data_IF_514203364146
#
_entry.id   IF_514203364146
#
_cell.length_a   1.000
_cell.length_b   1.000
_cell.length_c   1.000
_cell.angle_alpha   90.00
_cell.angle_beta   90.00
_cell.angle_gamma   90.00
#
_symmetry.space_group_name_H-M   'P 1'
#
loop_
_entity.id
_entity.type
_entity.pdbx_description
1 polymer ?
#
# COMPACT_ATOMS: atom_id res chain seq x y z
N UNK A 1 51.66 17.99 9.58
CA UNK A 1 50.55 18.62 10.72
C UNK A 1 49.34 17.05 11.34
N UNK A 2 49.90 17.11 12.28
CA UNK A 2 49.35 15.72 13.35
C UNK A 2 47.66 16.27 13.21
N UNK A 3 46.74 16.12 13.16
CA UNK A 3 45.22 16.63 12.85
C UNK A 3 45.04 15.27 14.42
N UNK A 4 44.78 16.43 15.77
CA UNK A 4 44.32 15.33 17.33
C UNK A 4 42.82 15.61 16.74
N UNK A 5 42.46 13.72 17.03
CA UNK A 5 41.23 13.82 17.51
C UNK A 5 40.68 14.02 18.73
N UNK A 6 40.04 15.28 18.89
CA UNK A 6 39.33 15.44 20.24
C UNK A 6 38.12 14.52 20.07
N UNK A 7 38.28 13.94 20.98
CA UNK A 7 37.15 13.29 21.88
C UNK A 7 36.47 14.26 22.08
N UNK A 8 34.59 13.92 22.13
CA UNK A 8 33.34 14.84 22.53
C UNK A 8 33.43 14.21 24.04
N UNK A 9 33.12 15.22 24.83
CA UNK A 9 33.10 15.01 26.15
C UNK A 9 31.65 14.01 26.75
N UNK A 10 31.51 12.91 27.53
CA UNK A 10 30.51 12.67 27.88
C UNK A 10 29.38 12.65 27.95
N UNK A 11 28.76 13.98 28.36
CA UNK A 11 27.42 14.74 28.60
C UNK A 11 27.01 15.30 27.17
N UNK A 12 28.02 15.48 26.08
CA UNK A 12 27.50 16.07 24.85
C UNK A 12 27.51 14.31 23.55
N UNK A 13 27.91 13.01 23.93
CA UNK A 13 27.48 12.16 23.64
C UNK A 13 25.92 11.77 24.15
N UNK A 14 25.46 12.03 25.45
CA UNK A 14 24.57 11.37 26.20
C UNK A 14 23.33 12.33 25.50
N UNK A 15 23.65 14.12 24.93
CA UNK A 15 22.30 14.68 24.57
C UNK A 15 22.14 14.35 23.37
N UNK A 16 23.10 14.03 22.14
CA UNK A 16 22.83 13.49 21.02
C UNK A 16 21.98 12.22 20.88
N UNK A 17 22.60 11.26 21.87
CA UNK A 17 21.52 10.41 21.55
C UNK A 17 20.56 9.77 22.77
N UNK A 18 20.30 11.12 23.46
CA UNK A 18 18.48 11.15 23.86
C UNK A 18 17.57 12.26 22.80
N UNK A 19 18.14 12.69 21.73
CA UNK A 19 17.66 13.48 21.41
C UNK A 19 17.26 12.87 19.64
N UNK A 20 18.42 12.03 19.19
CA UNK A 20 18.21 10.77 18.00
C UNK A 20 16.93 9.79 18.73
N UNK A 21 16.97 9.22 19.87
CA UNK A 21 15.89 8.15 20.54
C UNK A 21 14.58 8.83 20.71
N UNK A 22 14.64 10.11 20.83
CA UNK A 22 13.18 11.22 20.76
C UNK A 22 12.55 11.41 19.33
N UNK A 23 13.96 11.55 18.37
CA UNK A 23 13.62 11.71 17.34
C UNK A 23 12.90 10.05 16.57
N UNK A 24 13.33 9.65 16.63
CA UNK A 24 12.87 8.32 16.46
C UNK A 24 11.96 7.45 16.22
N UNK A 25 11.66 8.08 18.00
CA UNK A 25 10.41 7.65 18.58
C UNK A 25 8.89 8.81 17.92
N UNK A 26 9.04 9.83 17.78
CA UNK A 26 8.05 11.26 17.33
C UNK A 26 7.77 10.00 15.76
N UNK A 27 9.05 10.26 15.04
CA UNK A 27 8.70 9.30 13.57
C UNK A 27 7.78 8.35 13.54
N UNK A 28 8.15 7.27 14.62
CA UNK A 28 7.42 6.42 14.12
C UNK A 28 5.87 6.39 14.86
N UNK A 29 5.59 7.35 15.40
CA UNK A 29 4.24 7.79 16.19
C UNK A 29 3.48 8.57 14.81
N UNK A 30 4.02 8.93 14.43
CA UNK A 30 3.36 9.75 13.42
C UNK A 30 3.10 9.42 12.19
N UNK A 31 4.57 8.01 11.53
CA UNK A 31 3.97 7.40 10.97
C UNK A 31 2.94 6.56 10.74
N UNK A 32 2.36 6.07 12.21
CA UNK A 32 1.20 4.71 12.59
C UNK A 32 0.28 5.87 12.06
N UNK A 33 0.26 7.04 12.87
CA UNK A 33 -1.12 7.98 12.59
C UNK A 33 -1.89 7.79 11.22
N UNK A 34 -0.57 8.02 10.13
CA UNK A 34 -1.13 8.65 8.82
C UNK A 34 -1.30 7.17 8.01
N UNK A 35 -0.26 5.99 8.76
CA UNK A 35 -1.01 4.84 8.17
C UNK A 35 -2.24 4.34 8.64
N UNK A 36 -2.77 4.48 9.75
CA UNK A 36 -4.26 4.22 10.27
C UNK A 36 -5.57 5.13 9.66
N UNK A 37 -5.07 6.89 9.13
CA UNK A 37 -5.97 7.52 8.95
C UNK A 37 -6.14 7.30 7.29
N UNK A 38 -5.01 6.81 6.55
CA UNK A 38 -5.09 6.01 5.48
C UNK A 38 -6.17 4.89 4.90
N UNK A 39 -5.94 3.56 5.87
CA UNK A 39 -6.30 2.79 6.33
C UNK A 39 -8.25 3.30 6.51
N UNK A 40 -8.31 4.23 7.59
CA UNK A 40 -9.55 4.41 7.95
C UNK A 40 -10.12 4.85 6.29
N UNK A 41 -9.15 5.64 5.99
CA UNK A 41 -10.49 6.61 4.90
C UNK A 41 -10.68 5.52 3.21
N UNK A 42 -9.61 4.44 3.40
CA UNK A 42 -10.06 3.98 1.82
C UNK A 42 -11.33 2.98 2.61
N UNK A 43 -11.24 2.54 3.98
CA UNK A 43 -12.35 1.50 4.20
C UNK A 43 -13.75 2.74 4.06
N UNK A 44 -13.94 3.84 4.55
CA UNK A 44 -14.80 4.67 4.19
C UNK A 44 -15.05 5.43 2.40
N UNK A 45 -13.86 5.25 1.72
CA UNK A 45 -14.35 5.61 0.18
C UNK A 45 -14.78 4.27 -0.41
N UNK A 46 -14.58 2.90 0.41
CA UNK A 46 -15.17 1.69 -0.15
C UNK A 46 -16.60 1.36 0.30
N UNK A 47 -16.71 1.71 1.55
CA UNK A 47 -18.09 2.37 2.09
C UNK A 47 -18.81 3.30 1.14
N UNK A 48 -18.65 4.26 0.87
CA UNK A 48 -19.21 5.35 -0.18
C UNK A 48 -19.50 5.11 -1.79
N UNK A 49 -18.30 3.81 -1.83
CA UNK A 49 -18.40 3.69 -3.45
C UNK A 49 -19.51 2.51 -3.32
N UNK A 50 -19.97 2.14 -2.25
CA UNK A 50 -20.98 1.05 -2.98
C UNK A 50 -22.32 1.75 -3.01
N UNK A 51 -22.62 2.73 -2.93
CA UNK A 51 -23.44 3.70 -2.80
C UNK A 51 -23.82 4.12 -4.11
N UNK A 52 -22.81 4.34 -5.04
CA UNK A 52 -22.84 4.74 -6.38
C UNK A 52 -23.13 3.92 -8.00
N UNK A 53 -23.36 4.28 -9.01
CA UNK A 53 -23.99 3.64 -9.72
C UNK A 53 -22.41 2.63 -9.87
N UNK A 54 -22.89 1.17 -10.35
CA UNK A 54 -21.79 -0.32 -10.26
C UNK A 54 -20.57 0.43 -11.63
N UNK A 55 -21.02 0.74 -12.52
CA UNK A 55 -19.61 1.62 -13.46
C UNK A 55 -18.69 2.65 -12.68
N UNK A 56 -19.30 3.51 -11.22
CA UNK A 56 -18.36 4.26 -11.23
C UNK A 56 -17.85 4.30 -9.56
N UNK A 57 -18.09 2.15 -8.95
CA UNK A 57 -17.38 2.38 -7.87
C UNK A 57 -16.33 1.97 -8.08
N UNK A 58 -15.40 1.34 -9.49
CA UNK A 58 -14.21 1.40 -9.70
C UNK A 58 -13.29 2.32 -8.68
N UNK A 59 -13.55 2.91 -9.98
CA UNK A 59 -12.82 5.18 -10.30
C UNK A 59 -12.51 5.39 -8.62
N UNK A 60 -13.94 5.15 -7.75
CA UNK A 60 -13.86 5.30 -6.37
C UNK A 60 -13.11 5.06 -5.49
N UNK A 61 -13.41 3.74 -5.30
CA UNK A 61 -12.51 2.53 -4.67
C UNK A 61 -10.88 3.00 -5.06
N UNK A 62 -10.48 3.44 -6.33
CA UNK A 62 -8.94 3.10 -6.51
C UNK A 62 -8.50 4.73 -6.31
N UNK A 63 -9.32 5.39 -6.44
CA UNK A 63 -9.24 6.92 -5.10
C UNK A 63 -8.89 6.72 -3.84
N UNK A 64 -10.01 6.13 -3.19
CA UNK A 64 -9.50 6.14 -1.99
C UNK A 64 -8.32 5.33 -1.14
N UNK A 65 -8.25 4.55 -2.25
CA UNK A 65 -7.66 3.33 -1.45
C UNK A 65 -5.89 3.13 -1.81
N UNK A 66 -5.58 4.50 -3.19
CA UNK A 66 -4.50 4.50 -3.58
C UNK A 66 -3.49 4.45 -2.42
N UNK A 67 -3.54 5.82 -1.46
CA UNK A 67 -2.95 6.46 -0.19
C UNK A 67 -2.38 5.14 0.35
N UNK A 68 -2.41 3.76 0.15
CA UNK A 68 -2.22 2.69 1.11
C UNK A 68 -1.18 1.89 0.33
N UNK A 69 -0.72 2.02 -0.79
CA UNK A 69 0.03 1.91 -1.67
C UNK A 69 1.57 2.37 -1.74
N UNK A 70 1.98 1.72 -1.17
CA UNK A 70 3.42 2.37 -0.83
C UNK A 70 4.26 2.18 -1.92
N UNK A 71 4.55 1.33 -2.47
CA UNK A 71 5.27 1.23 -4.03
C UNK A 71 4.69 2.68 -5.12
N UNK A 72 5.33 3.21 -5.10
CA UNK A 72 4.99 4.40 -6.31
C UNK A 72 4.25 4.42 -7.74
N UNK A 73 5.28 2.80 -7.72
CA UNK A 73 4.87 2.70 -9.37
C UNK A 73 3.34 1.94 -9.43
N UNK A 74 2.84 0.97 -8.35
CA UNK A 74 1.87 0.59 -8.24
C UNK A 74 0.88 1.51 -7.73
N UNK A 75 1.24 2.68 -6.45
CA UNK A 75 0.16 3.57 -6.39
C UNK A 75 -0.52 4.42 -7.74
N UNK A 76 0.86 4.75 -8.99
CA UNK A 76 0.37 5.77 -10.06
C UNK A 76 -0.21 4.65 -10.92
N UNK A 77 -0.55 3.57 -10.89
CA UNK A 77 -0.91 2.75 -11.49
C UNK A 77 -2.80 3.00 -11.05
N UNK A 78 -2.71 2.70 -9.34
CA UNK A 78 -4.04 3.18 -8.93
C UNK A 78 -4.71 4.02 -9.19
N UNK A 79 -4.36 5.48 -9.23
CA UNK A 79 -4.28 6.74 -9.90
C UNK A 79 -4.90 6.70 -11.38
N UNK A 80 -4.12 5.88 -12.48
CA UNK A 80 -4.43 6.24 -13.62
C UNK A 80 -5.38 5.34 -13.83
N UNK A 81 -5.86 4.03 -13.03
CA UNK A 81 -7.08 2.96 -13.29
C UNK A 81 -8.24 4.13 -12.74
N UNK A 82 -7.85 4.84 -11.53
CA UNK A 82 -8.83 5.77 -10.81
C UNK A 82 -9.87 6.66 -12.45
N UNK A 83 -8.87 7.24 -13.30
CA UNK A 83 -8.98 8.23 -14.16
C UNK A 83 -9.74 7.47 -15.23
N UNK A 84 -9.67 6.09 -15.65
CA UNK A 84 -10.17 4.87 -16.41
C UNK A 84 -9.97 3.67 -15.86
N UNK A 85 -11.12 3.24 -15.65
CA UNK A 85 -11.59 2.03 -15.25
C UNK A 85 -12.01 0.62 -16.77
N UNK A 86 -11.46 1.27 -17.60
CA UNK A 86 -11.30 0.41 -18.95
C UNK A 86 -10.32 -1.16 -18.74
N UNK A 87 -10.78 -2.38 -19.09
CA UNK A 87 -9.95 -3.81 -18.90
C UNK A 87 -8.58 -3.70 -19.04
N UNK A 88 -8.16 -2.76 -20.03
CA UNK A 88 -6.57 -2.24 -20.22
C UNK A 88 -6.02 -1.71 -19.21
N UNK A 89 -6.85 -0.44 -18.57
CA UNK A 89 -5.91 -0.34 -17.54
C UNK A 89 -6.02 -1.11 -16.10
N UNK A 90 -7.08 -2.03 -15.74
CA UNK A 90 -7.08 -2.96 -14.74
C UNK A 90 -6.18 -4.05 -15.12
N UNK A 91 -5.74 -4.60 -16.18
CA UNK A 91 -4.00 -5.01 -16.65
C UNK A 91 -3.02 -4.21 -16.37
N UNK A 92 -3.16 -3.12 -16.91
CA UNK A 92 -2.13 -1.93 -16.50
C UNK A 92 -1.75 -2.21 -15.05
N UNK A 93 -3.24 -2.03 -14.35
CA UNK A 93 -2.54 -1.91 -12.90
C UNK A 93 -2.01 -3.02 -12.00
N UNK A 94 -2.75 -4.01 -12.54
CA UNK A 94 -2.28 -5.33 -11.76
C UNK A 94 -0.63 -5.82 -12.50
N UNK A 95 -0.17 -5.85 -13.30
CA UNK A 95 1.12 -5.49 -14.33
C UNK A 95 2.16 -4.86 -13.48
N UNK A 96 1.96 -3.21 -13.58
CA UNK A 96 2.77 -2.88 -12.46
C UNK A 96 2.59 -3.08 -10.96
N UNK A 97 1.52 -3.46 -10.42
CA UNK A 97 1.71 -3.77 -8.86
C UNK A 97 2.17 -5.08 -8.72
N UNK A 98 2.35 -6.34 -9.37
CA UNK A 98 3.08 -7.24 -9.60
C UNK A 98 4.59 -7.13 -10.17
N UNK A 99 4.61 -6.29 -10.89
CA UNK A 99 6.32 -5.81 -11.24
C UNK A 99 7.07 -5.13 -9.99
N UNK A 100 6.21 -4.25 -9.02
CA UNK A 100 6.34 -3.69 -7.88
C UNK A 100 6.56 -4.41 -6.35
N UNK A 101 6.06 -5.55 -6.79
CA UNK A 101 5.66 -5.99 -5.43
C UNK A 101 5.95 -7.72 -5.15
N UNK A 102 6.13 -8.20 -6.12
CA UNK A 102 6.50 -9.71 -6.14
C UNK A 102 8.06 -10.37 -5.41
N UNK A 103 8.54 -9.70 -5.94
CA UNK A 103 10.39 -10.14 -5.36
C UNK A 103 10.25 -10.07 -3.74
N UNK A 104 8.96 -9.44 -3.29
CA UNK A 104 9.09 -8.89 -1.67
C UNK A 104 8.06 -10.02 -1.14
N UNK A 105 6.46 -10.39 -1.77
CA UNK A 105 5.17 -10.88 -1.69
C UNK A 105 6.26 -12.24 -0.81
N UNK A 106 5.54 -12.85 0.51
CA UNK A 106 5.83 -14.18 1.02
C UNK A 106 4.56 -14.43 1.73
N UNK A 107 4.17 -15.84 1.20
CA UNK A 107 4.88 -16.20 -0.13
C UNK A 107 3.93 -15.58 -0.91
N UNK A 108 4.57 -15.65 -2.20
CA UNK A 108 4.30 -15.46 -3.13
C UNK A 108 2.79 -15.65 -4.13
N UNK A 109 1.64 -14.71 -4.43
CA UNK A 109 0.67 -15.17 -4.95
C UNK A 109 0.88 -15.63 -6.31
N UNK A 110 -0.39 -16.66 -6.78
CA UNK A 110 0.06 -17.08 -8.09
C UNK A 110 -0.08 -15.94 -9.29
N UNK A 111 -0.57 -14.81 -9.14
CA UNK A 111 -0.54 -13.72 -9.92
C UNK A 111 0.86 -13.16 -10.30
N UNK A 112 2.02 -13.39 -9.43
CA UNK A 112 3.16 -13.28 -9.80
C UNK A 112 4.08 -13.99 -10.64
N UNK A 113 3.14 -14.95 -11.54
CA UNK A 113 3.52 -16.09 -12.56
C UNK A 113 2.85 -16.49 -13.32
N UNK A 114 1.75 -15.71 -13.57
CA UNK A 114 0.45 -15.89 -14.35
C UNK A 114 0.93 -15.75 -15.74
N UNK A 115 0.97 -15.77 -16.43
CA UNK A 115 0.96 -15.25 -18.17
C UNK A 115 -0.05 -14.06 -18.09
N UNK A 116 -1.40 -14.65 -18.24
CA UNK A 116 -2.50 -13.59 -18.04
C UNK A 116 -3.18 -13.66 -16.87
N UNK A 117 -3.49 -12.41 -16.38
CA UNK A 117 -3.64 -11.90 -15.08
C UNK A 117 -5.32 -12.17 -14.94
N UNK A 118 -5.75 -13.00 -14.37
CA UNK A 118 -7.33 -13.09 -14.36
C UNK A 118 -7.80 -12.28 -13.19
N UNK A 119 -9.22 -11.81 -13.32
CA UNK A 119 -9.41 -11.63 -11.99
C UNK A 119 -9.18 -12.08 -10.83
N UNK A 120 -9.33 -13.35 -10.10
CA UNK A 120 -8.69 -14.00 -9.40
C UNK A 120 -7.65 -13.78 -8.87
N UNK A 121 -6.38 -13.40 -9.88
CA UNK A 121 -5.28 -12.84 -9.52
C UNK A 121 -5.20 -11.84 -9.39
N UNK A 122 -5.54 -10.94 -9.32
CA UNK A 122 -5.82 -9.36 -9.01
C UNK A 122 -6.13 -9.47 -7.50
N UNK A 123 -7.22 -10.10 -7.01
CA UNK A 123 -7.85 -10.41 -5.88
C UNK A 123 -6.22 -10.83 -4.65
N UNK A 124 -5.80 -11.88 -5.22
CA UNK A 124 -5.05 -12.83 -4.79
C UNK A 124 -3.52 -11.43 -4.42
N UNK A 125 -3.31 -10.87 -5.74
CA UNK A 125 -2.33 -9.73 -5.76
C UNK A 125 -1.76 -8.89 -4.59
N UNK A 126 -3.38 -7.60 -4.69
CA UNK A 126 -3.94 -7.06 -3.48
C UNK A 126 -3.97 -7.74 -2.31
N UNK A 127 -4.51 -8.35 -2.02
CA UNK A 127 -4.64 -9.07 -0.36
C UNK A 127 -3.33 -9.45 0.20
N UNK A 128 -2.47 -9.77 -0.77
CA UNK A 128 -1.18 -10.24 -0.33
C UNK A 128 -0.33 -9.03 -0.01
N UNK A 129 -0.35 -8.25 -1.08
CA UNK A 129 -0.11 -6.33 -0.99
C UNK A 129 -0.03 -5.85 0.56
N UNK A 130 -1.54 -5.74 0.46
CA UNK A 130 -2.13 -5.18 2.02
C UNK A 130 -1.71 -6.01 2.93
N UNK A 131 -1.51 -7.04 3.22
CA UNK A 131 -1.97 -8.22 4.26
C UNK A 131 -0.25 -7.57 4.45
N UNK A 132 0.58 -7.67 3.81
CA UNK A 132 2.49 -7.48 3.81
C UNK A 132 2.56 -6.34 4.08
N UNK A 133 2.08 -5.14 3.46
CA UNK A 133 2.41 -3.60 3.88
C UNK A 133 1.85 -3.36 5.53
N UNK A 134 0.44 -3.94 6.03
CA UNK A 134 -0.43 -3.27 6.90
C UNK A 134 -0.32 -4.13 7.62
N UNK A 135 0.94 -5.12 7.98
CA UNK A 135 1.66 -5.63 9.13
C UNK A 135 0.11 -7.01 9.62
N UNK A 136 -0.23 -7.77 8.47
CA UNK A 136 -0.64 -9.13 8.29
C UNK A 136 -1.78 -9.59 8.74
N UNK A 137 -2.86 -8.10 9.44
CA UNK A 137 -4.05 -7.89 10.16
C UNK A 137 -5.16 -8.77 8.95
N UNK A 138 -6.20 -9.55 9.06
CA UNK A 138 -7.32 -9.87 8.70
C UNK A 138 -7.96 -9.01 7.62
N UNK A 139 -7.76 -8.10 8.61
CA UNK A 139 -8.80 -6.83 8.24
C UNK A 139 -7.85 -5.91 6.53
N UNK A 140 -6.67 -6.09 6.96
CA UNK A 140 -6.27 -5.86 5.69
C UNK A 140 -6.47 -6.60 4.45
N UNK A 141 -5.91 -7.99 4.63
CA UNK A 141 -6.50 -9.16 3.90
C UNK A 141 -7.75 -8.84 3.14
N UNK A 142 -9.07 -8.58 3.80
CA UNK A 142 -10.44 -8.07 3.66
C UNK A 142 -10.22 -7.16 2.84
N UNK A 143 -9.56 -5.81 3.07
CA UNK A 143 -9.91 -4.66 2.63
C UNK A 143 -9.62 -5.05 1.13
N UNK A 144 -7.99 -5.88 0.74
CA UNK A 144 -7.71 -6.04 -0.60
C UNK A 144 -8.65 -7.12 -1.25
N UNK A 145 -9.23 -8.15 -0.69
CA UNK A 145 -10.73 -8.44 -1.41
C UNK A 145 -11.32 -8.05 -2.07
N UNK A 146 -11.96 -6.71 -0.82
CA UNK A 146 -13.20 -5.66 -1.38
C UNK A 146 -12.71 -4.52 -2.12
N UNK A 147 -11.37 -4.44 -2.24
CA UNK A 147 -10.63 -3.26 -3.60
C UNK A 147 -10.53 -4.26 -4.60
N UNK A 148 -10.07 -5.78 -4.98
CA UNK A 148 -10.34 -5.99 -6.19
C UNK A 148 -11.69 -6.40 -6.53
N UNK A 149 -12.56 -6.61 -6.12
CA UNK A 149 -13.95 -6.80 -6.43
C UNK A 149 -14.88 -5.19 -6.70
N UNK A 150 -13.91 -4.92 -5.99
CA UNK A 150 -14.53 -3.09 -6.90
C UNK A 150 -14.08 -3.19 -7.68
N UNK A 151 -12.95 -3.16 -7.74
CA UNK A 151 -12.07 -3.00 -9.09
C UNK A 151 -12.79 -3.49 -10.45
N UNK A 152 -13.95 -4.29 -10.17
CA UNK A 152 -14.25 -5.56 -11.48
C UNK A 152 -14.04 -6.97 -11.38
N UNK A 153 -13.20 -7.71 -10.24
CA UNK A 153 -13.12 -9.05 -10.25
C UNK A 153 -14.51 -8.99 -10.40
N UNK A 154 -15.13 -10.57 -10.96
CA UNK A 154 -16.12 -11.30 -10.97
C UNK A 154 -15.85 -12.16 -9.08
N UNK A 155 -17.08 -11.76 -8.58
CA UNK A 155 -17.34 -12.46 -7.52
C UNK A 155 -18.13 -13.56 -8.17
N UNK A 156 -17.55 -14.96 -7.87
CA UNK A 156 -18.45 -16.31 -8.19
C UNK A 156 -19.61 -16.49 -7.03
#
# INVERSE_FOLDING_TARGET
MKRRKGALPPHVMIVLFAALVSAFAIGSILGKRVEQDNLRGCRDGVAEAAKLLPHKRPSAVARACAPLVVKKPCREAFGAFADDTSPARLGALVRTCRDAYCDRLTPPPEACTAKVPTPDHAVALFSAIFRQEHGGTDDAAALGRTIAVALGAPTE
#
